data_IF_600276180374
#
_entry.id   IF_600276180374
#
_cell.length_a   1.000
_cell.length_b   1.000
_cell.length_c   1.000
_cell.angle_alpha   90.00
_cell.angle_beta   90.00
_cell.angle_gamma   90.00
#
_symmetry.space_group_name_H-M   'P 1'
#
loop_
_entity.id
_entity.type
_entity.pdbx_description
1 polymer ?
#
# COMPACT_ATOMS: atom_id res chain seq x y z
N UNK A 1 23.04 60.78 -26.60
CA UNK A 1 22.15 59.48 -26.29
C UNK A 1 22.68 58.73 -25.98
N UNK A 2 21.47 58.24 -24.32
CA UNK A 2 21.95 56.98 -23.61
C UNK A 2 21.24 55.85 -24.57
N UNK A 3 21.35 55.10 -24.73
CA UNK A 3 20.87 53.79 -25.21
C UNK A 3 20.79 53.00 -24.35
N UNK A 4 19.14 53.21 -23.79
CA UNK A 4 18.34 52.03 -23.10
C UNK A 4 18.10 50.74 -23.62
N UNK A 5 19.19 50.02 -23.47
CA UNK A 5 18.74 48.46 -23.64
C UNK A 5 17.94 48.00 -22.64
N UNK A 6 16.44 47.45 -23.24
CA UNK A 6 15.58 46.83 -22.47
C UNK A 6 16.15 45.19 -22.72
N UNK A 7 16.23 44.99 -21.47
CA UNK A 7 16.95 43.50 -21.04
C UNK A 7 15.44 43.37 -20.70
N UNK A 8 14.28 42.48 -22.28
CA UNK A 8 13.81 41.48 -22.12
C UNK A 8 13.77 40.16 -21.45
N UNK A 9 13.81 40.34 -20.07
CA UNK A 9 14.36 38.69 -19.28
C UNK A 9 13.21 38.03 -20.02
N UNK A 10 13.15 36.92 -21.15
CA UNK A 10 12.16 35.98 -21.58
C UNK A 10 12.57 34.96 -19.80
N UNK A 11 11.55 34.88 -19.34
CA UNK A 11 10.98 33.78 -18.02
C UNK A 11 10.78 32.68 -18.53
N UNK A 12 11.19 31.98 -19.11
CA UNK A 12 10.88 30.69 -19.97
C UNK A 12 10.72 29.70 -18.64
N UNK A 13 9.23 29.85 -18.13
CA UNK A 13 7.92 29.16 -17.32
C UNK A 13 8.58 28.17 -18.01
N UNK A 14 9.16 27.17 -17.66
CA UNK A 14 9.14 25.09 -17.66
C UNK A 14 8.13 24.80 -16.96
N UNK A 15 7.30 24.26 -18.04
CA UNK A 15 6.37 23.76 -17.13
C UNK A 15 6.71 22.19 -16.99
N UNK A 16 7.04 21.89 -15.65
CA UNK A 16 7.50 20.73 -15.22
C UNK A 16 5.69 20.10 -15.23
N UNK A 17 5.16 19.55 -16.03
CA UNK A 17 4.26 18.40 -15.98
C UNK A 17 4.55 17.84 -14.07
N UNK A 18 3.31 18.25 -13.30
CA UNK A 18 3.76 17.59 -12.26
C UNK A 18 3.06 15.83 -12.77
N UNK A 19 3.70 14.93 -12.27
CA UNK A 19 2.94 13.15 -12.41
C UNK A 19 2.19 13.75 -11.24
N UNK A 20 1.57 13.57 -11.12
CA UNK A 20 0.62 13.30 -9.61
C UNK A 20 0.37 11.95 -10.07
N UNK A 21 0.65 11.36 -8.85
CA UNK A 21 0.43 9.74 -8.67
C UNK A 21 -1.07 9.84 -7.82
N UNK A 22 -1.57 8.75 -8.26
CA UNK A 22 -2.52 8.54 -7.74
C UNK A 22 -2.62 8.08 -6.49
N UNK A 23 -3.26 7.82 -5.57
CA UNK A 23 -3.44 7.35 -4.64
C UNK A 23 -3.03 5.62 -3.90
N UNK A 24 -3.55 5.01 -3.02
CA UNK A 24 -3.44 4.08 -2.75
C UNK A 24 -4.07 3.09 -3.54
N UNK A 25 -5.43 3.80 -3.18
CA UNK A 25 -6.67 3.12 -4.22
C UNK A 25 -7.06 3.05 -5.43
N UNK A 26 -6.76 4.01 -5.97
CA UNK A 26 -6.32 4.76 -7.90
C UNK A 26 -5.24 3.72 -8.39
N UNK A 27 -3.97 3.27 -7.01
CA UNK A 27 -3.41 2.35 -7.55
C UNK A 27 -3.54 1.23 -7.73
N UNK A 28 -4.33 0.36 -6.87
CA UNK A 28 -4.43 -1.00 -6.83
C UNK A 28 -5.69 -1.33 -7.89
N UNK A 29 -6.16 -0.30 -8.54
CA UNK A 29 -7.62 -0.37 -9.38
C UNK A 29 -6.49 -0.17 -10.67
N UNK A 30 -5.61 0.40 -10.93
CA UNK A 30 -5.34 0.55 -12.01
C UNK A 30 -4.22 -0.55 -12.49
N UNK A 31 -3.64 -1.68 -11.82
CA UNK A 31 -2.75 -2.61 -11.56
C UNK A 31 -3.34 -3.89 -12.18
N UNK A 32 -4.43 -4.02 -11.94
CA UNK A 32 -5.27 -5.25 -12.44
C UNK A 32 -5.21 -6.59 -11.79
N UNK A 33 -4.06 -6.22 -10.51
CA UNK A 33 -3.64 -7.50 -9.73
C UNK A 33 -4.08 -7.97 -8.46
N UNK A 34 -5.25 -6.76 -8.15
CA UNK A 34 -5.76 -7.24 -7.07
C UNK A 34 -7.16 -6.97 -6.57
N UNK A 35 -7.79 -7.75 -7.41
CA UNK A 35 -9.14 -7.65 -7.56
C UNK A 35 -9.88 -8.31 -6.41
N UNK A 36 -9.55 -9.22 -5.68
CA UNK A 36 -9.64 -9.40 -4.40
C UNK A 36 -9.66 -8.62 -3.16
N UNK A 37 -8.80 -8.23 -3.14
CA UNK A 37 -7.98 -7.18 -2.34
C UNK A 37 -8.93 -5.86 -2.33
N UNK A 38 -9.55 -5.27 -3.43
CA UNK A 38 -10.22 -3.99 -3.91
C UNK A 38 -11.70 -3.94 -2.98
N UNK A 39 -11.62 -5.74 -3.75
CA UNK A 39 -13.42 -6.43 -3.64
C UNK A 39 -13.44 -6.37 -1.84
N UNK A 40 -12.89 -6.55 -0.50
CA UNK A 40 -12.27 -6.60 0.58
C UNK A 40 -12.34 -5.26 1.23
N UNK A 41 -11.50 -4.75 0.92
CA UNK A 41 -11.23 -3.15 0.74
C UNK A 41 -12.52 -2.27 1.18
N UNK A 42 -13.55 -2.46 -0.07
CA UNK A 42 -14.52 -2.09 -0.43
C UNK A 42 -15.95 -2.08 0.67
N UNK A 43 -15.78 -3.32 0.35
CA UNK A 43 -16.53 -4.76 1.67
C UNK A 43 -16.11 -4.18 3.47
N UNK A 44 -15.02 -3.94 3.44
CA UNK A 44 -14.67 -3.10 4.76
C UNK A 44 -14.65 -1.80 5.07
N UNK A 45 -15.37 -1.00 4.29
CA UNK A 45 -15.03 0.47 4.13
C UNK A 45 -13.79 1.21 4.37
N UNK A 46 -12.89 -0.05 4.41
CA UNK A 46 -11.16 0.67 4.83
C UNK A 46 -10.92 1.56 3.90
N UNK A 47 -11.14 1.10 2.10
CA UNK A 47 -10.90 1.87 0.78
C UNK A 47 -10.89 3.87 0.98
N UNK A 48 -12.26 3.86 1.99
CA UNK A 48 -12.39 5.47 2.07
C UNK A 48 -10.89 6.23 3.21
N UNK A 49 -10.65 5.28 4.09
CA UNK A 49 -9.54 5.73 4.98
C UNK A 49 -8.09 5.32 4.22
N UNK A 50 -7.93 4.60 3.49
CA UNK A 50 -6.94 4.48 2.34
C UNK A 50 -6.88 5.36 1.38
N UNK A 51 -7.91 6.31 0.95
CA UNK A 51 -8.20 7.79 -0.12
C UNK A 51 -7.62 8.82 0.81
N UNK A 52 -7.43 8.52 1.89
CA UNK A 52 -6.97 10.03 3.13
C UNK A 52 -5.49 10.05 2.87
N UNK A 53 -4.82 11.26 3.50
CA UNK A 53 -3.61 12.28 3.25
C UNK A 53 -2.33 10.93 3.63
N UNK A 54 -3.13 9.89 4.48
CA UNK A 54 -1.70 8.98 4.89
C UNK A 54 -0.46 9.91 5.98
N UNK A 55 0.72 9.41 6.00
CA UNK A 55 1.11 8.76 5.27
C UNK A 55 0.97 7.30 5.44
N UNK A 56 0.68 6.00 4.31
CA UNK A 56 0.12 4.85 4.59
C UNK A 56 1.13 4.22 3.86
N UNK A 57 1.91 2.65 4.66
CA UNK A 57 2.52 1.76 3.77
C UNK A 57 1.07 0.61 3.84
N UNK A 58 0.89 -0.22 2.92
CA UNK A 58 0.13 -1.37 2.72
C UNK A 58 1.11 -2.17 1.58
N UNK A 59 0.90 -3.67 2.31
CA UNK A 59 1.49 -4.66 2.25
C UNK A 59 0.32 -5.47 1.13
N UNK A 60 0.19 -5.42 -0.24
CA UNK A 60 -0.48 -5.93 -0.69
C UNK A 60 -1.02 -7.40 -1.31
N UNK A 61 -1.90 -7.76 -0.58
CA UNK A 61 -1.73 -8.94 -1.06
C UNK A 61 -2.49 -9.69 -2.66
N UNK A 62 -1.53 -10.17 -3.81
CA UNK A 62 -1.75 -10.28 -5.22
C UNK A 62 -3.08 -11.28 -4.95
N UNK A 63 -3.86 -11.46 -6.13
CA UNK A 63 -4.89 -12.09 -6.69
C UNK A 63 -4.56 -13.73 -6.07
N UNK A 64 -3.57 -13.69 -6.39
CA UNK A 64 -3.12 -15.31 -6.16
C UNK A 64 -2.66 -15.57 -4.97
N UNK A 65 -2.44 -14.60 -3.78
CA UNK A 65 -1.93 -14.99 -2.78
C UNK A 65 -3.39 -15.19 -1.96
N UNK A 66 -4.48 -14.96 -2.49
CA UNK A 66 -5.39 -15.38 -1.74
C UNK A 66 -5.83 -17.03 -2.14
N UNK A 67 -5.19 -17.59 -2.99
CA UNK A 67 -5.25 -19.12 -3.29
C UNK A 67 -5.07 -20.31 -2.40
N UNK A 68 -4.51 -19.51 -1.40
CA UNK A 68 -4.15 -20.17 0.07
C UNK A 68 -5.26 -20.18 1.00
N UNK A 69 -6.40 -19.76 0.73
CA UNK A 69 -7.73 -19.12 1.13
C UNK A 69 -8.84 -20.24 0.78
N UNK A 70 -9.85 -20.69 1.28
CA UNK A 70 -10.80 -21.37 0.19
C UNK A 70 -11.97 -20.30 0.28
N UNK A 71 -12.47 -21.22 -1.16
CA UNK A 71 -13.38 -20.01 -1.29
C UNK A 71 -15.05 -20.13 -0.19
N UNK A 72 -14.79 -20.97 0.86
CA UNK A 72 -16.06 -20.84 1.72
C UNK A 72 -15.82 -19.32 2.51
N UNK A 73 -14.41 -20.26 3.04
CA UNK A 73 -13.38 -18.77 3.84
C UNK A 73 -13.78 -17.28 3.01
N UNK A 74 -12.96 -17.21 2.10
CA UNK A 74 -12.88 -15.97 1.87
C UNK A 74 -14.36 -15.24 1.38
N UNK A 75 -15.21 -16.03 0.83
CA UNK A 75 -16.75 -15.23 0.87
C UNK A 75 -17.61 -15.25 1.93
N UNK A 76 -17.10 -16.35 3.36
CA UNK A 76 -17.39 -15.80 4.78
C UNK A 76 -17.85 -14.75 5.12
N UNK A 77 -16.23 -14.19 4.97
CA UNK A 77 -15.28 -13.03 5.35
C UNK A 77 -16.16 -12.09 4.57
N UNK A 78 -16.58 -12.14 3.47
CA UNK A 78 -17.42 -10.66 2.88
C UNK A 78 -19.37 -10.93 3.37
N UNK A 79 -19.59 -11.20 3.88
CA UNK A 79 -20.69 -11.28 4.45
C UNK A 79 -20.87 -10.29 5.72
N UNK A 80 -21.53 -9.63 6.06
CA UNK A 80 -21.80 -8.32 6.54
C UNK A 80 -21.76 -8.41 8.00
N UNK A 81 -22.35 -9.71 8.40
CA UNK A 81 -21.83 -10.76 10.05
C UNK A 81 -20.30 -10.47 10.43
N UNK A 82 -19.51 -10.82 9.12
CA UNK A 82 -18.02 -10.39 9.52
C UNK A 82 -17.29 -9.52 8.87
N UNK A 83 -17.94 -8.46 8.96
CA UNK A 83 -16.97 -6.92 8.44
C UNK A 83 -16.11 -6.30 9.30
N UNK A 84 -16.07 -7.09 10.89
CA UNK A 84 -15.35 -6.51 11.80
C UNK A 84 -14.27 -6.98 12.00
N UNK A 85 -14.42 -9.07 11.37
CA UNK A 85 -13.23 -9.74 11.63
C UNK A 85 -12.32 -9.31 9.51
N UNK A 86 -13.19 -8.75 8.89
CA UNK A 86 -12.52 -7.85 7.56
C UNK A 86 -11.76 -7.74 7.91
N UNK A 87 -12.06 -6.27 8.83
CA UNK A 87 -11.48 -4.98 8.98
C UNK A 87 -10.04 -5.34 9.95
N UNK A 88 -9.88 -6.15 10.98
CA UNK A 88 -9.10 -6.57 11.69
C UNK A 88 -8.29 -6.97 10.84
N UNK A 89 -8.18 -8.22 9.91
CA UNK A 89 -7.63 -9.16 9.18
C UNK A 89 -6.76 -7.70 7.83
N UNK A 90 -7.63 -7.38 7.37
CA UNK A 90 -7.07 -5.85 6.30
C UNK A 90 -6.15 -5.12 7.47
N UNK A 91 -6.45 -4.98 8.51
CA UNK A 91 -5.44 -3.94 9.10
C UNK A 91 -4.37 -4.20 9.59
N UNK A 92 -3.88 -5.96 9.41
CA UNK A 92 -2.83 -6.08 9.22
C UNK A 92 -1.68 -5.75 8.49
N UNK A 93 -2.46 -5.78 7.11
CA UNK A 93 -1.92 -4.97 5.98
C UNK A 93 -1.36 -3.66 5.85
N UNK A 94 -1.85 -3.13 6.92
CA UNK A 94 -1.33 -1.36 7.20
C UNK A 94 -1.16 -0.63 8.00
N UNK A 95 -0.04 0.35 7.35
CA UNK A 95 0.68 0.66 8.25
C UNK A 95 0.39 2.40 7.95
N UNK A 96 0.58 3.12 9.46
CA UNK A 96 -0.04 4.63 9.40
C UNK A 96 1.34 5.46 9.43
N UNK A 97 2.65 4.35 8.81
CA UNK A 97 3.93 5.58 8.26
C UNK A 97 4.39 4.94 6.99
N UNK A 98 5.16 5.68 6.58
CA UNK A 98 5.56 5.15 5.25
C UNK A 98 7.38 4.40 5.23
N UNK A 99 7.00 3.41 4.54
CA UNK A 99 8.17 2.48 5.14
C UNK A 99 8.69 1.84 3.94
N UNK A 100 10.00 1.55 3.63
CA UNK A 100 10.64 1.78 2.34
C UNK A 100 11.15 0.30 2.34
N UNK A 101 11.43 -0.51 1.72
CA UNK A 101 13.05 -1.19 1.59
C UNK A 101 13.55 -1.31 1.92
N UNK A 102 14.69 0.08 1.70
CA UNK A 102 15.70 0.92 2.32
C UNK A 102 15.94 0.73 3.74
N UNK A 103 14.95 1.37 4.42
CA UNK A 103 14.58 1.35 5.99
C UNK A 103 15.12 -0.07 6.77
N UNK A 104 14.54 -1.06 5.59
CA UNK A 104 14.80 -2.53 6.31
C UNK A 104 16.19 -3.23 6.34
N UNK A 105 17.19 -3.08 7.28
CA UNK A 105 18.41 -3.40 7.33
C UNK A 105 18.23 -4.67 8.11
N UNK A 106 17.40 -4.86 9.14
CA UNK A 106 17.25 -6.61 9.98
C UNK A 106 15.85 -6.91 10.08
N UNK A 107 15.49 -7.38 10.99
CA UNK A 107 14.36 -7.21 12.05
C UNK A 107 13.53 -6.46 12.31
N UNK A 108 12.43 -5.69 12.08
CA UNK A 108 12.01 -5.02 12.66
C UNK A 108 10.31 -5.58 13.00
N UNK A 109 9.76 -5.05 14.33
CA UNK A 109 8.82 -4.54 14.72
C UNK A 109 7.62 -3.64 14.49
N UNK A 110 6.64 -3.72 13.88
CA UNK A 110 5.81 -2.60 14.05
C UNK A 110 4.23 -2.90 14.14
N UNK A 111 3.46 -1.85 14.92
CA UNK A 111 2.19 -2.12 14.80
C UNK A 111 1.48 -1.49 13.56
N UNK A 112 0.77 -2.63 13.32
CA UNK A 112 -0.15 -2.18 12.29
C UNK A 112 -1.21 -1.52 12.99
N UNK A 113 -2.72 -0.77 11.46
CA UNK A 113 -3.56 0.04 12.31
C UNK A 113 -4.60 -1.04 13.33
N UNK A 114 -4.60 -2.33 13.40
CA UNK A 114 -5.73 -2.80 13.90
C UNK A 114 -4.84 -3.45 15.00
N UNK A 115 -3.69 -2.73 15.26
CA UNK A 115 -3.13 -2.61 16.55
C UNK A 115 -2.40 -3.81 17.12
N UNK A 116 -2.44 -4.87 16.21
CA UNK A 116 -1.15 -6.04 16.13
C UNK A 116 0.10 -5.87 15.99
N UNK A 117 1.02 -6.37 16.37
CA UNK A 117 2.34 -6.40 15.93
C UNK A 117 3.28 -7.02 15.04
N UNK A 118 3.53 -6.87 13.98
CA UNK A 118 3.81 -7.35 12.73
C UNK A 118 5.42 -7.50 12.38
N UNK A 119 6.13 -8.40 12.56
CA UNK A 119 7.20 -8.47 12.10
C UNK A 119 7.38 -8.31 10.13
N UNK A 120 8.57 -7.53 9.91
CA UNK A 120 9.36 -7.07 9.13
C UNK A 120 10.82 -7.74 8.93
N UNK A 121 10.98 -8.48 8.11
CA UNK A 121 12.39 -8.58 8.01
C UNK A 121 13.12 -8.76 6.56
N UNK A 122 14.27 -8.57 6.41
CA UNK A 122 14.90 -8.73 5.15
C UNK A 122 16.42 -9.70 4.97
N UNK A 123 16.07 -10.59 4.49
CA UNK A 123 16.90 -12.11 4.23
C UNK A 123 17.34 -12.27 2.60
N UNK A 124 18.74 -11.91 2.63
CA UNK A 124 19.19 -12.36 1.06
C UNK A 124 18.53 -11.15 0.08
N UNK A 125 18.43 -10.02 0.79
CA UNK A 125 17.95 -9.00 -0.11
C UNK A 125 16.26 -8.80 -0.41
N UNK A 126 15.60 -10.22 0.09
CA UNK A 126 13.85 -10.15 -0.04
C UNK A 126 13.39 -9.82 1.34
N UNK A 127 12.73 -8.78 0.98
CA UNK A 127 11.86 -8.53 2.35
C UNK A 127 10.43 -9.22 2.77
N UNK A 128 10.31 -9.56 3.89
CA UNK A 128 9.42 -10.57 4.25
C UNK A 128 8.48 -9.94 5.57
N UNK A 129 7.08 -10.03 5.54
CA UNK A 129 6.34 -9.42 5.82
C UNK A 129 5.80 -10.59 7.27
N UNK A 130 6.17 -11.01 8.17
CA UNK A 130 5.62 -12.14 8.51
C UNK A 130 6.31 -13.87 7.79
N UNK A 131 5.33 -14.02 7.28
CA UNK A 131 5.59 -15.48 6.73
C UNK A 131 5.50 -15.11 5.06
N UNK A 132 5.32 -13.79 4.79
CA UNK A 132 4.30 -13.21 3.22
C UNK A 132 6.13 -12.57 2.84
N UNK A 133 6.05 -13.25 1.92
CA UNK A 133 7.26 -12.98 0.48
C UNK A 133 6.83 -11.15 -0.19
N UNK A 134 7.76 -10.26 -0.01
CA UNK A 134 7.39 -9.18 -0.75
C UNK A 134 7.96 -9.20 -2.42
N UNK A 135 7.16 -9.98 -3.28
CA UNK A 135 7.21 -9.86 -4.93
C UNK A 135 7.83 -8.36 -5.26
N UNK A 136 7.43 -7.28 -5.35
CA UNK A 136 7.43 -6.11 -5.66
C UNK A 136 7.57 -4.96 -4.35
N UNK A 137 8.61 -4.54 -4.32
CA UNK A 137 8.48 -3.07 -2.99
C UNK A 137 8.28 -2.09 -3.54
N UNK A 138 8.35 -1.23 -3.07
CA UNK A 138 8.49 0.50 -2.81
C UNK A 138 7.77 1.00 -4.05
N UNK A 139 6.35 0.57 -4.43
CA UNK A 139 5.50 1.27 -5.18
C UNK A 139 5.22 2.40 -4.54
N UNK A 140 5.68 3.56 -4.80
CA UNK A 140 5.19 4.93 -4.66
C UNK A 140 3.80 5.39 -4.90
N UNK A 141 3.00 6.06 -4.10
CA UNK A 141 1.81 6.68 -4.28
C UNK A 141 1.43 8.11 -3.75
N UNK A 142 0.77 8.70 -3.69
CA UNK A 142 0.41 9.90 -3.53
C UNK A 142 0.41 10.46 -2.18
N UNK A 143 0.23 9.18 -1.32
CA UNK A 143 -0.19 9.00 0.00
C UNK A 143 0.75 8.04 0.74
N UNK A 144 1.66 7.51 0.00
CA UNK A 144 2.38 6.21 1.08
C UNK A 144 3.23 5.45 -0.13
N UNK A 145 3.32 4.52 0.33
CA UNK A 145 3.89 3.39 -0.50
C UNK A 145 3.13 1.46 -0.46
N UNK A 146 3.46 1.21 -1.69
CA UNK A 146 2.75 -0.26 -1.04
C UNK A 146 4.08 -1.12 -1.86
N UNK A 147 3.47 -2.15 -1.19
CA UNK A 147 4.64 -3.38 -1.49
C UNK A 147 3.54 -4.51 -1.81
N UNK A 148 3.59 -5.32 -2.75
CA UNK A 148 3.14 -6.64 -3.27
C UNK A 148 3.45 -8.01 -2.84
N UNK A 149 2.41 -8.33 -1.60
CA UNK A 149 2.77 -9.93 -1.56
C UNK A 149 2.58 -10.99 -2.20
N UNK A 150 2.73 -12.05 -1.44
CA UNK A 150 2.56 -13.28 -2.32
C UNK A 150 1.80 -14.11 -1.01
N UNK A 151 1.12 -13.65 -0.24
CA UNK A 151 0.26 -14.25 0.96
C UNK A 151 -0.48 -13.37 1.73
N UNK A 152 -1.69 -13.40 2.06
CA UNK A 152 -2.66 -12.77 2.94
C UNK A 152 -1.89 -12.74 4.29
N UNK A 153 -1.63 -12.18 5.31
CA UNK A 153 -1.80 -12.41 6.25
C UNK A 153 -2.54 -12.78 7.43
N UNK A 154 -2.25 -14.01 7.84
CA UNK A 154 -3.30 -14.90 8.52
C UNK A 154 -2.71 -14.36 10.23
N UNK A 155 -4.18 -14.33 11.17
CA UNK A 155 -3.30 -14.28 12.59
C UNK A 155 -2.61 -15.28 13.04
N UNK A 156 -1.81 -14.54 13.60
CA UNK A 156 -0.58 -15.12 14.63
C UNK A 156 -1.39 -16.73 15.09
N UNK A 157 -1.64 -18.10 14.95
CA UNK A 157 -2.14 -18.88 15.84
C UNK A 157 -1.70 -19.33 17.12
#
# INVERSE_FOLDING_TARGET
>A
MKKIYLFLSFIIMIFVPSITFGNVIDKLNEAGKFNKLNETLSKSGLNENLKGAGPFTVFAPLDDAFAAISAQTYYGLLRDENKDKLVNILGRHVFSKKITSSEIDSEIKLKAINGEEITIKKVNGIVYINEAEVVTADVEVSNGVIHYINRVLQPLK
#
